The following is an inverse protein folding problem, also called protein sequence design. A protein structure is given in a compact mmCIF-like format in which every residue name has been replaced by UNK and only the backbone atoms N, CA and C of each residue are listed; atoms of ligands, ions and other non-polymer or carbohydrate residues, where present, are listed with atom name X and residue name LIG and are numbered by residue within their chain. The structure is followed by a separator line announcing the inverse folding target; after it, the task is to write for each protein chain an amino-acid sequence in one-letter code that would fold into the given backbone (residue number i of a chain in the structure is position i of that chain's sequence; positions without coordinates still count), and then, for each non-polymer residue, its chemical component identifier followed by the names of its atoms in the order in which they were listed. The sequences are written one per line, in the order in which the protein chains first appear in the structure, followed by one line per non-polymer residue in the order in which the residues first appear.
data_IF_445060568097
#
_entry.id   IF_445060568097
#
_cell.length_a   1.000
_cell.length_b   1.000
_cell.length_c   1.000
_cell.angle_alpha   90.00
_cell.angle_beta   90.00
_cell.angle_gamma   90.00
#
_symmetry.space_group_name_H-M   'P 1'
#
loop_
_entity.id
_entity.type
_entity.pdbx_description
1 polymer ?
#
# COMPACT_ATOMS: atom_id res chain seq x y z
N UNK A 1 -2.38 -36.38 -41.85
CA UNK A 1 -1.65 -35.19 -41.68
C UNK A 1 -2.02 -34.90 -40.12
N UNK A 2 -1.80 -34.39 -39.24
CA UNK A 2 -2.58 -34.20 -37.87
C UNK A 2 -2.18 -32.71 -37.36
N UNK A 3 -3.34 -31.80 -37.34
CA UNK A 3 -3.49 -31.06 -37.46
C UNK A 3 -3.30 -30.40 -35.99
N UNK A 4 -1.86 -30.04 -35.73
CA UNK A 4 -1.15 -29.30 -34.73
C UNK A 4 -2.09 -28.17 -34.54
N UNK A 5 -3.26 -28.08 -33.65
CA UNK A 5 -3.57 -26.54 -33.42
C UNK A 5 -2.60 -25.82 -33.03
N UNK A 6 -1.85 -24.78 -33.79
CA UNK A 6 -1.37 -23.36 -33.17
C UNK A 6 -2.22 -23.27 -32.18
N UNK A 7 -1.83 -23.29 -30.85
CA UNK A 7 -2.63 -22.60 -29.90
C UNK A 7 -1.35 -21.23 -29.69
N UNK A 8 -2.06 -20.37 -30.39
CA UNK A 8 -1.30 -19.02 -30.55
C UNK A 8 -1.45 -18.52 -29.24
N UNK A 9 -0.27 -18.22 -28.43
CA UNK A 9 -0.15 -17.38 -27.43
C UNK A 9 -1.04 -16.12 -27.27
N UNK A 10 -1.89 -16.62 -25.98
CA UNK A 10 -2.84 -15.46 -25.83
C UNK A 10 -2.35 -14.23 -24.59
N UNK A 11 -1.86 -13.14 -25.15
CA UNK A 11 -1.60 -11.75 -24.66
C UNK A 11 -2.39 -11.82 -23.17
N UNK A 12 -1.53 -11.70 -21.92
CA UNK A 12 -2.29 -11.25 -21.04
C UNK A 12 -1.32 -10.12 -20.26
N UNK A 13 -1.88 -9.26 -19.62
CA UNK A 13 -1.31 -8.19 -19.01
C UNK A 13 -1.88 -7.78 -17.37
N UNK A 14 -1.54 -6.67 -16.81
CA UNK A 14 -2.53 -6.23 -15.65
C UNK A 14 -2.83 -5.13 -15.30
N UNK A 15 -3.77 -4.40 -15.01
CA UNK A 15 -4.20 -3.02 -14.93
C UNK A 15 -3.79 -1.95 -13.84
N UNK A 16 -2.54 -2.89 -13.03
CA UNK A 16 -1.91 -2.10 -11.76
C UNK A 16 -1.28 -3.32 -10.86
N UNK A 17 0.56 -2.65 -10.85
CA UNK A 17 0.70 -3.49 -9.91
C UNK A 17 0.15 -3.13 -8.22
N UNK A 18 0.12 -4.75 -7.53
CA UNK A 18 0.02 -4.28 -6.29
C UNK A 18 1.25 -5.02 -5.47
N UNK A 19 1.75 -4.13 -3.89
CA UNK A 19 2.82 -3.89 -3.31
C UNK A 19 2.82 -5.92 -3.22
N UNK A 20 4.06 -6.41 -2.99
CA UNK A 20 3.92 -7.90 -2.76
C UNK A 20 3.81 -8.14 -1.57
N UNK A 21 3.67 -7.82 -0.56
CA UNK A 21 2.62 -7.99 1.09
C UNK A 21 1.19 -7.26 0.38
N UNK A 22 0.40 -6.62 -0.40
CA UNK A 22 -0.70 -6.36 -0.83
C UNK A 22 -1.47 -7.22 -1.31
N UNK A 23 -2.87 -7.76 -0.67
CA UNK A 23 -3.80 -8.75 -1.37
C UNK A 23 -4.91 -7.52 -2.09
N UNK A 24 -5.88 -8.37 -2.81
CA UNK A 24 -7.18 -8.03 -3.62
C UNK A 24 -6.63 -7.79 -4.91
N UNK A 25 -7.56 -7.24 -5.40
CA UNK A 25 -8.14 -7.10 -7.06
C UNK A 25 -6.93 -6.71 -7.70
N UNK A 26 -6.79 -7.47 -8.74
CA UNK A 26 -5.67 -7.12 -9.53
C UNK A 26 -6.39 -7.25 -11.37
N UNK A 27 -7.36 -6.40 -11.86
CA UNK A 27 -7.31 -6.21 -13.35
C UNK A 27 -6.38 -7.38 -14.19
N UNK A 28 -7.19 -8.22 -15.12
CA UNK A 28 -6.01 -9.01 -15.74
C UNK A 28 -7.24 -8.42 -17.46
N UNK A 29 -5.66 -8.00 -18.13
CA UNK A 29 -6.49 -8.06 -19.73
C UNK A 29 -5.77 -9.22 -20.48
N UNK A 30 -6.91 -9.72 -21.41
CA UNK A 30 -6.73 -11.09 -22.06
C UNK A 30 -6.53 -10.97 -23.74
N UNK A 31 -6.01 -11.74 -24.42
CA UNK A 31 -6.45 -10.59 -25.61
C UNK A 31 -6.02 -9.17 -26.57
N UNK A 32 -7.44 -9.06 -26.52
CA UNK A 32 -7.52 -7.62 -26.98
C UNK A 32 -8.38 -7.34 -25.58
N UNK A 33 -8.63 -7.33 -24.66
CA UNK A 33 -8.86 -6.65 -23.37
C UNK A 33 -7.96 -6.14 -22.85
N UNK A 34 -6.33 -6.52 -23.21
CA UNK A 34 -4.95 -6.03 -23.05
C UNK A 34 -5.12 -4.39 -23.33
N UNK A 35 -5.75 -3.99 -24.42
CA UNK A 35 -5.76 -2.70 -25.34
C UNK A 35 -6.55 -1.60 -24.27
N UNK A 36 -7.15 -2.18 -22.93
CA UNK A 36 -7.98 -1.18 -22.21
C UNK A 36 -7.57 -1.35 -20.96
N UNK A 37 -6.18 -1.81 -21.08
CA UNK A 37 -5.98 -2.08 -19.75
C UNK A 37 -4.85 -0.66 -19.03
N UNK A 38 -4.52 0.57 -19.84
CA UNK A 38 -4.07 1.49 -19.82
C UNK A 38 -4.77 2.87 -18.91
N UNK A 39 -6.39 2.49 -19.60
CA UNK A 39 -7.65 2.82 -18.34
C UNK A 39 -7.84 2.27 -16.66
N UNK A 40 -7.30 1.43 -16.91
CA UNK A 40 -7.18 0.67 -15.71
C UNK A 40 -5.85 1.05 -14.47
N UNK A 41 -4.85 1.40 -15.19
CA UNK A 41 -4.17 1.83 -14.70
C UNK A 41 -4.03 3.18 -14.51
N UNK A 42 -4.77 4.37 -14.99
CA UNK A 42 -5.27 5.38 -14.93
C UNK A 42 -6.58 5.76 -13.73
N UNK A 43 -7.07 4.58 -13.78
CA UNK A 43 -8.54 4.43 -12.64
C UNK A 43 -7.72 5.08 -10.76
N UNK A 44 -9.20 5.27 -10.90
CA UNK A 44 -9.03 5.23 -8.98
C UNK A 44 -9.13 3.95 -8.53
N UNK A 45 -8.69 3.89 -7.00
CA UNK A 45 -8.54 2.40 -6.76
C UNK A 45 -8.95 2.70 -5.05
N UNK A 46 -9.82 1.41 -4.39
CA UNK A 46 -9.59 1.64 -3.23
C UNK A 46 -9.10 1.06 -2.14
N UNK A 47 -8.27 1.26 -1.09
CA UNK A 47 -7.75 0.31 -0.30
C UNK A 47 -8.29 0.49 0.73
N UNK A 48 -8.50 -0.83 1.46
CA UNK A 48 -7.85 -0.45 2.98
C UNK A 48 -6.86 -1.21 3.72
N UNK A 49 -6.23 -0.14 4.12
CA UNK A 49 -5.26 -0.32 5.01
C UNK A 49 -5.01 -0.75 6.66
N UNK A 50 -4.21 -1.57 7.23
CA UNK A 50 -3.96 -1.27 8.32
C UNK A 50 -2.35 -1.15 8.46
N UNK A 51 -2.29 0.39 9.44
CA UNK A 51 -1.46 1.40 9.64
C UNK A 51 -0.68 1.03 11.36
N UNK A 52 0.63 0.60 11.75
CA UNK A 52 1.04 1.10 12.82
C UNK A 52 1.62 2.46 12.80
N UNK A 53 1.03 3.04 13.79
CA UNK A 53 1.60 4.17 14.19
C UNK A 53 3.26 4.32 15.52
N UNK A 54 3.84 4.93 16.00
CA UNK A 54 4.54 4.61 16.32
C UNK A 54 6.17 4.09 16.33
N UNK A 55 6.62 3.46 15.02
CA UNK A 55 7.12 2.77 14.14
C UNK A 55 7.19 2.98 12.78
N UNK A 56 8.40 3.03 12.42
CA UNK A 56 8.67 3.14 11.12
C UNK A 56 9.76 2.26 10.62
N UNK A 57 9.71 1.95 9.15
CA UNK A 57 10.43 1.00 8.25
C UNK A 57 10.64 1.58 6.88
N UNK A 58 12.44 1.26 6.84
CA UNK A 58 12.68 1.43 4.97
C UNK A 58 11.85 1.31 3.92
N UNK A 59 11.02 0.37 4.18
CA UNK A 59 10.16 0.41 2.81
C UNK A 59 8.85 0.81 3.20
N UNK A 60 9.21 1.58 4.38
CA UNK A 60 7.43 2.28 5.16
C UNK A 60 6.45 1.06 4.89
N UNK A 61 6.56 -0.35 5.04
CA UNK A 61 5.65 -1.02 5.45
C UNK A 61 6.33 -2.47 6.32
N UNK A 62 5.64 -3.34 6.97
CA UNK A 62 5.96 -4.10 7.74
C UNK A 62 7.44 -4.88 7.36
N UNK A 63 7.70 -5.05 6.06
CA UNK A 63 8.57 -5.70 5.73
C UNK A 63 10.09 -5.00 5.88
N UNK A 64 10.05 -4.31 5.36
CA UNK A 64 11.34 -3.10 5.47
C UNK A 64 11.98 -3.25 6.96
N UNK A 65 13.05 -2.79 7.30
CA UNK A 65 14.15 -3.21 8.21
C UNK A 65 13.66 -1.73 9.20
N UNK A 66 13.65 -1.66 10.45
CA UNK A 66 13.80 -0.74 11.51
C UNK A 66 14.31 0.34 11.50
N UNK A 67 13.74 1.47 11.17
CA UNK A 67 14.65 2.92 10.96
C UNK A 67 14.44 3.73 12.43
N UNK A 68 13.42 3.79 12.60
CA UNK A 68 12.73 4.68 14.15
C UNK A 68 11.66 4.36 14.93
N UNK A 69 11.70 4.56 15.92
CA UNK A 69 10.22 4.67 17.04
C UNK A 69 10.12 5.83 17.50
N UNK A 70 8.77 5.92 18.15
CA UNK A 70 8.25 7.29 18.94
C UNK A 70 7.25 7.00 19.63
N UNK A 71 6.79 7.57 20.54
CA UNK A 71 5.87 7.61 21.45
C UNK A 71 4.66 7.82 20.64
N UNK A 72 2.94 7.24 20.73
CA UNK A 72 1.80 7.21 20.44
C UNK A 72 0.91 7.64 21.18
N UNK A 73 1.26 7.79 22.64
CA UNK A 73 -0.06 8.12 23.51
C UNK A 73 -0.51 9.56 23.33
N UNK A 74 -0.20 10.89 22.58
CA UNK A 74 -0.43 11.95 22.51
C UNK A 74 -1.59 11.69 21.48
N UNK A 75 -1.77 10.67 20.69
CA UNK A 75 -2.82 10.34 19.21
C UNK A 75 -4.11 9.96 19.93
N UNK A 76 -4.87 10.76 19.83
CA UNK A 76 -6.46 10.40 20.24
C UNK A 76 -7.06 9.77 18.83
N UNK A 77 -8.39 9.62 18.98
CA UNK A 77 -9.01 8.95 17.79
C UNK A 77 -9.44 10.11 16.99
N UNK A 78 -9.93 11.45 17.36
CA UNK A 78 -10.70 12.87 16.83
C UNK A 78 -9.07 13.65 15.92
N UNK A 79 -8.19 13.18 16.95
CA UNK A 79 -6.92 13.58 16.16
C UNK A 79 -5.99 13.16 14.85
N UNK A 80 -6.75 11.49 15.21
CA UNK A 80 -6.79 10.65 14.28
C UNK A 80 -7.92 11.22 12.57
N UNK A 81 -8.80 11.18 13.60
CA UNK A 81 -9.99 11.79 12.09
C UNK A 81 -9.35 12.84 11.46
N UNK A 82 -9.12 13.59 12.45
CA UNK A 82 -9.00 15.43 11.63
C UNK A 82 -7.46 15.29 10.69
N UNK A 83 -6.57 13.88 11.09
CA UNK A 83 -5.33 13.58 10.29
C UNK A 83 -6.15 13.28 9.04
N UNK A 84 -6.57 12.21 9.18
CA UNK A 84 -7.16 11.56 7.53
C UNK A 84 -7.67 12.54 7.02
N UNK A 85 -8.43 13.54 7.16
CA UNK A 85 -9.47 14.60 6.73
C UNK A 85 -8.22 15.56 5.96
N UNK A 86 -7.59 15.86 6.65
CA UNK A 86 -6.34 16.72 6.15
C UNK A 86 -5.50 16.23 5.08
N UNK A 87 -5.68 14.68 4.40
CA UNK A 87 -5.23 14.45 3.17
C UNK A 87 -5.94 14.34 2.14
N UNK A 88 -6.74 14.24 2.81
CA UNK A 88 -8.13 14.37 1.52
C UNK A 88 -7.99 15.78 0.67
N UNK A 89 -8.44 15.59 -0.89
CA UNK A 89 -8.08 16.09 -1.71
C UNK A 89 -6.80 15.84 -2.66
N UNK A 90 -6.13 17.20 -3.37
CA UNK A 90 -4.45 17.19 -4.19
C UNK A 90 -3.97 17.22 -3.30
N UNK A 91 -2.70 16.02 -2.92
CA UNK A 91 -1.75 16.11 -2.68
C UNK A 91 -0.59 15.61 -3.19
N UNK A 92 0.59 16.24 -2.58
CA UNK A 92 2.28 15.80 -3.53
C UNK A 92 2.68 14.55 -2.77
N UNK A 93 2.94 13.79 -3.20
CA UNK A 93 3.84 12.76 -2.61
C UNK A 93 5.06 12.12 -3.56
N UNK A 94 6.18 12.06 -2.84
CA UNK A 94 7.48 11.25 -2.91
C UNK A 94 7.28 9.89 -3.55
N UNK A 95 7.56 9.18 -4.59
CA UNK A 95 7.24 8.02 -4.60
C UNK A 95 8.39 7.35 -3.53
N UNK A 96 8.01 5.89 -3.16
CA UNK A 96 8.95 5.09 -1.80
C UNK A 96 9.74 4.91 -2.98
N UNK A 97 11.31 4.76 -2.35
CA UNK A 97 12.37 4.02 -3.04
C UNK A 97 12.12 2.59 -3.87
N UNK A 98 11.36 2.30 -2.66
CA UNK A 98 10.98 0.70 -2.99
C UNK A 98 9.62 0.32 -3.40
N UNK A 99 9.19 1.16 -4.57
CA UNK A 99 8.47 1.05 -5.85
C UNK A 99 9.02 0.74 -7.32
N UNK A 100 7.99 0.48 -7.64
CA UNK A 100 7.99 -0.02 -9.48
C UNK A 100 8.03 1.06 -10.58
N UNK A 101 8.66 2.61 -10.08
CA UNK A 101 8.69 3.52 -10.86
C UNK A 101 10.34 3.30 -11.37
N UNK A 102 9.97 3.47 -12.67
CA UNK A 102 11.70 3.11 -13.56
C UNK A 102 12.53 4.83 -13.45
N UNK A 103 13.27 4.63 -13.49
CA UNK A 103 14.23 5.68 -13.49
C UNK A 103 15.73 5.14 -14.37
N UNK A 104 15.62 5.78 -15.14
CA UNK A 104 16.80 5.26 -16.39
C UNK A 104 16.90 3.80 -17.04
N UNK A 105 15.15 3.32 -17.21
CA UNK A 105 15.34 1.94 -17.65
C UNK A 105 15.11 0.95 -16.59
N UNK A 106 15.92 1.64 -15.23
CA UNK A 106 15.50 0.37 -13.92
C UNK A 106 14.51 0.32 -13.20
N UNK A 107 13.98 -0.22 -12.18
CA UNK A 107 13.20 0.03 -11.43
C UNK A 107 13.68 0.56 -10.01
N UNK A 108 12.95 1.45 -9.40
CA UNK A 108 13.78 1.98 -8.28
C UNK A 108 14.09 0.89 -6.83
N UNK A 109 13.30 0.14 -6.99
CA UNK A 109 13.28 -0.90 -6.11
C UNK A 109 14.80 -2.06 -6.54
N UNK A 110 15.23 -2.26 -7.48
CA UNK A 110 16.33 -2.60 -7.88
C UNK A 110 17.27 -1.41 -7.64
N UNK A 111 17.55 -0.42 -8.08
CA UNK A 111 18.33 0.41 -7.12
C UNK A 111 19.35 0.17 -5.39
N UNK A 112 17.68 0.19 -4.88
CA UNK A 112 17.58 -0.48 -3.57
C UNK A 112 18.13 -1.43 -3.10
N UNK A 113 18.07 -2.50 -3.36
CA UNK A 113 18.67 -3.82 -3.44
C UNK A 113 20.02 -3.88 -4.11
N UNK A 114 20.47 -2.93 -4.74
CA UNK A 114 21.59 -3.28 -5.27
C UNK A 114 22.60 -2.44 -4.10
N UNK A 115 21.99 -1.26 -3.69
CA UNK A 115 23.08 -0.47 -2.80
C UNK A 115 23.40 0.67 -3.83
N UNK A 116 22.63 0.62 -4.94
CA UNK A 116 22.94 1.63 -6.21
C UNK A 116 22.50 2.97 -5.64
N UNK A 117 23.52 4.30 -5.59
CA UNK A 117 22.59 5.62 -5.50
C UNK A 117 21.95 5.98 -6.73
N UNK A 118 20.96 6.59 -6.80
CA UNK A 118 19.77 7.29 -7.74
C UNK A 118 21.08 7.96 -8.71
N UNK A 119 20.50 7.95 -9.87
CA UNK A 119 20.62 8.60 -10.85
C UNK A 119 20.30 10.37 -10.22
N UNK A 120 19.49 10.31 -9.91
CA UNK A 120 18.53 11.86 -8.99
C UNK A 120 17.72 11.85 -8.27
N UNK A 121 16.95 12.96 -8.05
CA UNK A 121 16.00 12.69 -6.59
C UNK A 121 14.43 12.01 -7.31
N UNK A 122 14.25 11.71 -6.60
CA UNK A 122 12.70 10.94 -6.87
C UNK A 122 12.01 11.90 -7.15
N UNK A 123 11.18 12.72 -8.66
CA UNK A 123 10.43 13.42 -8.67
C UNK A 123 8.99 13.07 -7.78
N UNK A 124 8.57 14.35 -6.89
CA UNK A 124 7.29 14.33 -6.40
C UNK A 124 6.54 14.37 -7.38
N UNK A 125 4.98 13.60 -7.46
CA UNK A 125 3.74 13.64 -8.02
C UNK A 125 3.02 13.81 -7.23
N UNK A 126 1.30 14.80 -8.17
CA UNK A 126 0.12 15.00 -7.78
C UNK A 126 -0.89 13.93 -7.48
N UNK A 127 -1.59 13.78 -6.62
CA UNK A 127 -1.80 12.70 -6.10
C UNK A 127 -3.33 12.96 -5.98
N UNK A 128 -4.73 12.61 -5.83
CA UNK A 128 -6.22 12.79 -5.47
C UNK A 128 -6.52 11.74 -4.21
N UNK A 129 -6.59 12.49 -3.09
CA UNK A 129 -7.17 11.35 -1.97
C UNK A 129 -8.65 11.97 -2.53
N UNK A 130 -9.48 10.84 -3.17
CA UNK A 130 -11.24 11.02 -2.99
C UNK A 130 -11.73 11.30 -2.15
N UNK A 131 -11.45 10.26 -1.07
CA UNK A 131 -11.93 9.87 0.52
C UNK A 131 -11.11 9.29 0.96
N UNK A 132 -11.14 9.01 2.59
CA UNK A 132 -10.38 8.66 3.45
C UNK A 132 -11.65 8.46 4.74
N UNK A 133 -11.69 7.42 5.55
CA UNK A 133 -12.63 6.84 6.64
C UNK A 133 -11.65 6.00 7.78
N UNK A 134 -11.61 6.18 8.53
CA UNK A 134 -11.78 5.60 9.56
C UNK A 134 -12.45 4.31 9.86
N UNK A 135 -12.18 3.39 9.97
CA UNK A 135 -12.74 2.33 10.14
C UNK A 135 -12.63 1.51 11.24
N UNK A 136 -11.18 1.45 12.07
CA UNK A 136 -11.20 0.91 13.33
C UNK A 136 -9.64 1.97 14.37
N UNK A 137 -9.68 1.73 15.42
CA UNK A 137 -9.12 2.20 16.35
C UNK A 137 -8.53 1.39 17.93
N UNK A 138 -7.78 1.45 18.40
CA UNK A 138 -7.18 1.00 19.47
C UNK A 138 -8.14 1.33 20.96
N UNK A 139 -9.22 1.99 20.59
CA UNK A 139 -10.23 2.21 22.06
C UNK A 139 -11.20 1.07 22.28
N UNK A 140 -10.99 0.07 21.72
CA UNK A 140 -12.32 -1.26 22.09
C UNK A 140 -13.26 -0.83 20.90
N UNK A 141 -13.60 0.02 20.23
CA UNK A 141 -14.51 0.49 19.12
C UNK A 141 -14.23 -0.19 18.03
N UNK A 142 -14.21 -1.50 17.35
CA UNK A 142 -14.08 -1.79 15.99
C UNK A 142 -15.68 -1.34 15.39
N UNK A 143 -15.34 -0.42 13.94
CA UNK A 143 -16.28 -0.52 13.07
C UNK A 143 -16.04 -1.51 12.30
N UNK A 144 -16.68 -2.35 12.17
CA UNK A 144 -16.73 -3.87 11.76
C UNK A 144 -16.97 -3.60 9.87
N UNK A 145 -15.86 -3.29 9.12
CA UNK A 145 -16.45 -2.84 7.72
C UNK A 145 -16.97 -4.42 7.18
N UNK A 146 -17.77 -4.57 6.00
CA UNK A 146 -18.12 -5.69 5.72
C UNK A 146 -17.19 -6.68 4.80
N UNK A 147 -16.26 -5.90 4.37
CA UNK A 147 -15.22 -5.99 3.81
C UNK A 147 -14.18 -6.73 4.32
N UNK A 148 -13.61 -6.11 5.35
CA UNK A 148 -13.09 -6.90 7.10
C UNK A 148 -13.56 -8.16 7.11
N UNK A 149 -15.47 -8.33 7.49
CA UNK A 149 -15.38 -9.65 7.33
C UNK A 149 -15.28 -10.74 6.78
N UNK A 150 -15.33 -10.35 5.49
CA UNK A 150 -15.61 -11.49 4.33
C UNK A 150 -13.74 -12.01 4.29
N UNK A 151 -13.23 -10.78 3.69
CA UNK A 151 -11.91 -10.97 3.40
C UNK A 151 -10.90 -11.03 4.39
N UNK A 152 -10.84 -10.43 5.80
CA UNK A 152 -10.26 -10.79 7.15
C UNK A 152 -9.01 -9.68 6.66
N UNK A 153 -8.24 -9.78 8.02
CA UNK A 153 -7.05 -9.27 8.32
C UNK A 153 -6.18 -11.32 8.73
N UNK A 154 -5.02 -11.30 7.84
CA UNK A 154 -4.69 -12.45 8.62
C UNK A 154 -4.05 -11.77 10.15
N UNK A 155 -4.94 -11.87 11.07
CA UNK A 155 -4.04 -12.23 12.40
C UNK A 155 -3.03 -13.22 12.49
N UNK A 156 -1.51 -12.99 12.18
CA UNK A 156 -0.78 -14.32 12.51
C UNK A 156 -1.32 -14.88 13.59
N UNK A 157 -1.46 -16.46 13.64
CA UNK A 157 -1.51 -16.63 15.55
C UNK A 157 -0.94 -16.34 16.43
N UNK A 158 0.39 -15.04 16.60
CA UNK A 158 0.87 -15.24 17.50
C UNK A 158 0.67 -13.84 17.69
N UNK A 159 0.05 -12.94 17.39
CA UNK A 159 -0.67 -11.84 17.24
C UNK A 159 0.92 -10.71 16.88
N UNK A 160 1.52 -11.08 16.24
CA UNK A 160 3.04 -10.50 16.05
C UNK A 160 2.90 -9.67 14.49
N UNK A 161 4.01 -8.41 14.39
CA UNK A 161 4.26 -8.19 12.67
C UNK A 161 5.28 -7.88 12.95
N UNK A 162 6.18 -9.10 12.01
CA UNK A 162 7.81 -9.11 11.58
C UNK A 162 8.21 -7.96 11.62
N UNK A 163 9.10 -7.35 12.06
CA UNK A 163 10.33 -6.51 11.61
C UNK A 163 11.22 -7.40 10.98
N UNK A 164 12.14 -6.31 9.74
CA UNK A 164 12.94 -7.02 9.43
C UNK A 164 14.34 -6.38 10.00
N UNK A 165 15.73 -7.07 9.52
CA UNK A 165 16.86 -6.85 10.55
C UNK A 165 17.30 -5.21 9.77
N UNK A 166 17.88 -4.82 11.17
CA UNK A 166 18.44 -3.79 11.38
C UNK A 166 19.83 -3.56 10.71
N UNK A 167 19.62 -1.96 10.07
CA UNK A 167 20.72 -1.21 9.40
C UNK A 167 20.21 0.27 9.58
N UNK A 168 21.14 0.96 9.70
CA UNK A 168 20.77 2.35 10.20
C UNK A 168 20.71 3.27 8.76
N UNK A 169 18.93 3.39 8.51
CA UNK A 169 19.08 4.14 7.87
C UNK A 169 18.49 5.96 8.32
N UNK A 170 18.18 6.76 6.34
CA UNK A 170 17.79 8.23 6.60
C UNK A 170 16.28 7.70 6.42
N UNK A 171 15.54 8.86 7.24
CA UNK A 171 13.95 8.30 7.01
C UNK A 171 14.10 9.55 5.65
N UNK A 172 12.78 9.30 4.69
CA UNK A 172 12.62 9.83 3.29
C UNK A 172 10.83 10.11 3.91
N UNK A 173 10.60 11.67 3.34
CA UNK A 173 9.41 11.91 4.07
C UNK A 173 9.14 12.72 2.37
N UNK A 174 7.52 12.93 2.41
CA UNK A 174 6.90 14.03 1.00
C UNK A 174 7.88 14.96 1.18
N UNK A 175 8.02 15.41 0.15
CA UNK A 175 8.44 17.24 0.13
C UNK A 175 7.43 18.39 0.38
N UNK A 176 6.12 17.70 0.12
CA UNK A 176 5.21 18.54 0.63
C UNK A 176 4.69 19.10 1.67
N UNK A 177 4.59 17.80 2.73
CA UNK A 177 4.46 18.37 4.16
C UNK A 177 5.92 18.69 5.38
N UNK A 178 6.88 19.03 4.74
CA UNK A 178 7.94 20.23 5.10
C UNK A 178 7.46 21.15 5.91
N UNK A 179 6.54 21.02 6.89
CA UNK A 179 6.57 22.10 8.18
C UNK A 179 7.89 21.98 8.67
N UNK A 180 8.48 23.72 8.43
CA UNK A 180 9.92 24.10 9.31
C UNK A 180 9.88 23.67 10.26
N UNK A 181 10.68 22.20 10.31
CA UNK A 181 11.72 21.70 11.41
C UNK A 181 12.89 21.57 11.31
N UNK A 182 13.66 22.79 12.41
CA UNK A 182 15.18 22.54 12.45
C UNK A 182 15.86 21.30 12.79
N UNK A 183 17.02 20.50 11.89
CA UNK A 183 17.34 19.61 12.10
C UNK A 183 17.60 19.11 13.49
N UNK A 184 17.67 18.48 13.99
CA UNK A 184 17.71 17.95 15.93
C UNK A 184 18.69 16.97 15.68
N UNK A 185 19.92 17.59 15.52
CA UNK A 185 21.29 16.97 15.67
C UNK A 185 21.41 16.49 16.94
N UNK A 186 20.65 14.99 17.41
CA UNK A 186 21.10 14.55 18.65
C UNK A 186 21.99 13.58 18.08
N UNK A 187 23.19 13.09 18.88
CA UNK A 187 24.82 11.84 19.03
C UNK A 187 23.77 11.00 19.28
N UNK A 188 24.04 9.21 18.79
CA UNK A 188 23.84 8.21 18.55
C UNK A 188 25.06 7.58 19.24
N UNK A 189 24.27 7.17 20.74
CA UNK A 189 25.39 6.16 21.10
C UNK A 189 25.09 4.61 20.48
N UNK A 190 25.88 3.90 20.65
CA UNK A 190 25.98 2.41 20.09
C UNK A 190 25.51 1.78 20.99
N UNK A 191 24.77 1.33 21.57
CA UNK A 191 23.92 -0.29 22.11
C UNK A 191 22.87 -0.49 22.13
N UNK A 192 23.34 -1.69 21.50
CA UNK A 192 22.16 -3.01 21.00
C UNK A 192 20.85 -2.68 21.97
N UNK A 193 19.65 -2.47 21.94
CA UNK A 193 18.38 -1.83 22.48
C UNK A 193 17.70 -3.43 22.29
N UNK A 194 17.44 -4.12 23.04
CA UNK A 194 16.40 -5.33 23.17
C UNK A 194 15.34 -5.01 22.27
N UNK A 195 14.89 -5.79 21.55
CA UNK A 195 13.51 -5.70 21.06
C UNK A 195 12.41 -5.99 22.13
N UNK A 196 11.48 -4.84 22.52
CA UNK A 196 10.44 -5.19 23.60
C UNK A 196 9.54 -6.08 22.97
N UNK A 197 9.02 -7.48 24.32
CA UNK A 197 7.91 -8.16 23.70
C UNK A 197 6.56 -8.00 23.78
N UNK A 198 6.54 -6.59 23.47
CA UNK A 198 4.74 -6.02 23.51
C UNK A 198 4.86 -4.91 22.28
N UNK A 199 3.88 -5.30 21.39
CA UNK A 199 3.83 -3.77 20.35
C UNK A 199 3.79 -2.69 20.74
N UNK A 200 4.73 -2.33 20.94
CA UNK A 200 4.68 -0.82 21.91
C UNK A 200 3.76 0.57 20.44
N UNK A 201 3.31 0.16 19.46
CA UNK A 201 2.55 1.16 18.51
C UNK A 201 1.35 1.17 18.54
N UNK A 202 0.63 2.53 18.55
CA UNK A 202 -0.76 2.45 17.78
C UNK A 202 -1.36 1.60 16.71
N UNK A 203 -2.09 1.04 16.60
CA UNK A 203 -2.72 0.30 14.75
C UNK A 203 -4.03 0.67 14.84
N UNK A 204 -4.04 1.37 13.47
CA UNK A 204 -5.76 1.66 13.11
C UNK A 204 -5.89 1.12 11.89
N UNK A 205 -7.09 1.13 11.01
CA UNK A 205 -7.74 0.86 10.02
C UNK A 205 -8.05 1.81 9.00
N UNK A 206 -8.02 2.25 7.97
CA UNK A 206 -8.44 3.14 7.32
C UNK A 206 -8.88 2.73 5.89
N UNK A 207 -10.19 3.04 5.54
CA UNK A 207 -10.04 3.03 3.89
C UNK A 207 -9.38 4.66 3.09
N UNK A 208 -9.55 3.93 2.32
CA UNK A 208 -8.67 5.08 1.27
C UNK A 208 -9.11 4.86 0.05
N UNK A 209 -9.91 6.05 -0.80
CA UNK A 209 -9.97 6.37 -2.25
C UNK A 209 -9.40 7.01 -2.76
N UNK A 210 -8.28 6.57 -3.72
CA UNK A 210 -7.19 7.64 -4.33
C UNK A 210 -7.39 7.27 -6.19
N UNK A 211 -6.67 8.21 -6.73
CA UNK A 211 -6.19 8.07 -7.96
C UNK A 211 -5.31 7.15 -8.26
N UNK A 212 -4.75 7.41 -9.57
CA UNK A 212 -3.85 6.05 -10.14
C UNK A 212 -2.64 7.11 -9.73
N UNK A 213 -1.52 5.78 -9.15
CA UNK A 213 -0.17 6.80 -8.76
C UNK A 213 0.06 6.97 -7.24
N UNK A 214 -0.86 6.93 -6.47
CA UNK A 214 -1.02 6.89 -5.30
C UNK A 214 -0.39 5.84 -4.25
N UNK A 215 1.02 6.22 -3.74
CA UNK A 215 1.44 5.34 -2.51
C UNK A 215 0.40 5.38 -1.42
N UNK A 216 0.03 4.42 -1.31
CA UNK A 216 -0.56 4.25 0.26
C UNK A 216 0.43 4.09 1.35
N UNK A 217 1.43 3.30 1.32
CA UNK A 217 3.13 3.46 2.24
C UNK A 217 3.07 4.72 2.45
N UNK A 218 3.30 5.87 1.52
CA UNK A 218 4.06 7.22 1.75
C UNK A 218 2.69 7.72 2.53
N UNK A 219 1.32 7.63 2.14
CA UNK A 219 0.64 8.36 2.31
C UNK A 219 -0.04 8.36 4.42
N UNK A 220 0.59 6.91 4.31
CA UNK A 220 0.42 6.71 6.25
C UNK A 220 1.58 7.44 6.76
N UNK A 221 3.02 7.02 6.36
CA UNK A 221 3.93 8.04 7.19
C UNK A 221 3.79 9.32 6.81
N UNK A 222 3.24 9.86 6.49
CA UNK A 222 2.92 11.41 6.14
C UNK A 222 1.76 11.98 7.26
N UNK A 223 0.98 10.46 7.03
CA UNK A 223 -0.30 11.38 8.27
C UNK A 223 0.15 10.71 9.70
N UNK A 224 1.43 10.03 9.77
CA UNK A 224 2.30 9.61 10.94
C UNK A 224 3.19 10.74 11.25
N UNK A 225 3.48 11.36 10.72
CA UNK A 225 4.50 12.87 10.60
C UNK A 225 3.60 14.12 10.76
N UNK A 226 2.25 13.83 10.29
CA UNK A 226 1.42 14.99 10.65
C UNK A 226 0.88 15.27 12.19
N UNK A 227 0.57 13.45 12.49
CA UNK A 227 0.45 13.35 13.99
C UNK A 227 1.67 13.77 14.95
N UNK A 228 3.17 13.72 14.42
CA UNK A 228 3.92 14.14 15.12
C UNK A 228 4.60 12.67 15.51
N UNK A 229 4.16 11.78 15.22
CA UNK A 229 5.24 10.43 15.16
C UNK A 229 5.93 9.97 13.89
N UNK A 230 6.19 8.34 14.30
CA UNK A 230 6.69 7.64 12.68
C UNK A 230 5.15 6.57 12.53
N UNK A 231 5.57 6.14 11.30
CA UNK A 231 4.63 5.13 10.83
C UNK A 231 4.55 4.19 9.88
N UNK A 232 4.10 3.04 9.72
CA UNK A 232 4.42 2.23 8.99
C UNK A 232 2.92 1.72 8.35
N UNK A 233 2.80 0.70 7.31
CA UNK A 233 1.43 -0.18 6.65
C UNK A 233 2.46 -1.55 7.40
N UNK A 234 1.09 -2.30 7.81
CA UNK A 234 0.98 -3.39 8.26
C UNK A 234 0.63 -4.28 7.31
N UNK A 235 -0.74 -4.27 6.65
CA UNK A 235 -1.60 -4.92 6.00
C UNK A 235 -2.14 -4.19 4.73
N UNK A 236 -2.53 -4.40 3.34
CA UNK A 236 -2.96 -3.92 2.66
C UNK A 236 -4.42 -4.46 1.20
N UNK A 237 -5.08 -4.50 1.68
CA UNK A 237 -5.93 -4.67 0.97
C UNK A 237 -6.61 -3.99 -0.07
N UNK A 238 -6.33 -3.93 -1.60
CA UNK A 238 -7.30 -2.98 -2.68
C UNK A 238 -8.52 -3.72 -3.20
N UNK A 239 -9.65 -3.35 -2.32
CA UNK A 239 -11.08 -3.83 -2.07
C UNK A 239 -11.69 -2.94 -3.56
N UNK A 240 -11.21 -2.27 -4.46
CA UNK A 240 -11.63 -1.68 -5.80
C UNK A 240 -10.51 -1.50 -6.88
N UNK A 241 -10.98 -1.33 -7.73
CA UNK A 241 -10.68 -0.90 -8.74
C UNK A 241 -11.13 -0.27 -10.41
N UNK A 242 -11.64 0.83 -10.27
CA UNK A 242 -12.25 1.44 -11.59
C UNK A 242 -13.27 1.08 -10.64
N UNK A 243 -14.49 0.36 -11.78
CA UNK A 243 -15.59 -0.71 -11.91
C UNK A 243 -15.76 -1.76 -11.30
N UNK A 244 -14.39 -2.61 -11.04
CA UNK A 244 -14.22 -3.96 -10.49
C UNK A 244 -13.91 -3.80 -9.04
N UNK A 245 -14.81 -4.63 -8.12
CA UNK A 245 -14.94 -4.70 -6.60
C UNK A 245 -14.71 -6.48 -6.08
N UNK A 246 -14.44 -6.75 -5.07
CA UNK A 246 -14.12 -7.52 -4.57
C UNK A 246 -15.37 -8.02 -4.64
N UNK A 247 -15.61 -9.61 -4.96
CA UNK A 247 -16.56 -10.09 -4.46
C UNK A 247 -17.97 -10.01 -5.64
N UNK A 248 -17.92 -9.28 -7.05
CA UNK A 248 -18.72 -8.54 -7.62
C UNK A 248 -17.86 -9.66 -9.17
N UNK A 249 -19.44 -9.80 -10.01
CA UNK A 249 -19.51 -11.06 -10.84
C UNK A 249 -18.19 -10.92 -11.65
N UNK A 250 -17.60 -9.78 -12.14
CA UNK A 250 -16.47 -9.96 -12.71
C UNK A 250 -15.07 -9.66 -12.49
N UNK A 251 -15.61 -10.54 -11.14
CA UNK A 251 -13.95 -10.97 -10.28
C UNK A 251 -14.31 -12.63 -10.04
N UNK A 252 -12.84 -13.32 -9.68
CA UNK A 252 -12.70 -14.68 -9.28
C UNK A 252 -11.98 -14.50 -8.19
N UNK A 253 -11.78 -15.12 -7.24
CA UNK A 253 -10.65 -15.85 -6.40
C UNK A 253 -9.57 -16.48 -7.05
N UNK A 254 -8.80 -16.86 -6.37
CA UNK A 254 -7.54 -17.44 -7.14
C UNK A 254 -7.89 -18.90 -7.59
N UNK A 255 -8.49 -19.52 -6.45
CA UNK A 255 -9.02 -20.85 -6.48
C UNK A 255 -10.05 -21.30 -7.31
N UNK A 256 -10.67 -20.34 -7.99
CA UNK A 256 -11.71 -20.32 -8.96
C UNK A 256 -11.52 -20.40 -10.33
N UNK A 257 -9.60 -19.45 -10.72
CA UNK A 257 -9.27 -19.66 -11.91
C UNK A 257 -9.24 -21.23 -12.64
N UNK A 258 -9.24 -22.33 -12.28
CA UNK A 258 -9.41 -23.14 -12.84
C UNK A 258 -10.77 -24.20 -13.37
N UNK A 259 -11.98 -23.42 -12.45
CA UNK A 259 -13.11 -23.19 -13.14
C UNK A 259 -13.52 -22.52 -14.88
N UNK A 260 -13.11 -23.23 -15.95
CA UNK A 260 -13.20 -22.47 -16.72
C UNK A 260 -15.40 -22.02 -17.14
N UNK A 261 -16.12 -22.28 -16.28
CA UNK A 261 -17.42 -22.00 -16.58
C UNK A 261 -17.28 -20.47 -15.87
N UNK A 262 -16.74 -20.69 -15.03
CA UNK A 262 -16.60 -19.00 -13.97
C UNK A 262 -15.57 -18.07 -14.52
N UNK A 263 -14.49 -18.72 -15.13
CA UNK A 263 -13.46 -17.66 -15.79
C UNK A 263 -14.59 -17.18 -17.08
N UNK A 264 -14.63 -17.86 -17.92
CA UNK A 264 -15.66 -17.42 -19.41
C UNK A 264 -17.26 -16.06 -18.56
N UNK A 265 -17.71 -16.40 -17.02
CA UNK A 265 -18.66 -15.79 -16.75
C UNK A 265 -18.48 -14.25 -16.29
N UNK A 266 -16.68 -14.79 -15.42
CA UNK A 266 -16.41 -13.27 -15.00
C UNK A 266 -15.81 -12.54 -16.15
N UNK A 267 -15.20 -12.94 -17.54
CA UNK A 267 -14.73 -12.25 -18.54
C UNK A 267 -16.19 -11.57 -19.60
N UNK A 268 -17.90 -12.61 -19.44
CA UNK A 268 -18.48 -12.09 -20.07
C UNK A 268 -19.05 -10.75 -19.34
N UNK A 269 -19.28 -10.95 -17.99
CA UNK A 269 -19.48 -10.18 -16.78
C UNK A 269 -18.64 -8.28 -16.96
N UNK A 270 -17.09 -8.81 -17.49
CA UNK A 270 -16.17 -7.34 -17.61
C UNK A 270 -16.20 -6.96 -19.05
N UNK A 271 -16.82 -7.76 -19.97
CA UNK A 271 -16.85 -7.42 -21.06
C UNK A 271 -18.33 -6.28 -21.28
N UNK A 272 -19.19 -6.39 -20.46
CA UNK A 272 -20.15 -5.21 -19.97
C UNK A 272 -20.34 -4.27 -19.30
N UNK A 273 -18.65 -4.22 -18.73
CA UNK A 273 -18.39 -3.13 -17.70
C UNK A 273 -17.79 -1.41 -18.63
#
# INVERSE_FOLDING_TARGET
MTERARHGFVRIGHGGTLDPLARGIVVIGMGSGCKKLYDMIDSSKVYIAESRLGFSSRTLDCTGSFVAERKTDHITKDSLIGALNTFKGEITQTPPLYSALSMDGKRLYEYAREGLPLPREIPSRKVQIYDQELLSYPDGNTIPDPCLRHYGFRIRDDGTTLLGPSSTPTLIFSTGFRSKRKTDTSKTNPNHVPIPSTPQGLVFHSRIHCSSGTYVRALIADIATHLGTVGHMTDLLRSEQSVFKLGGEATLEMNECEDLEKVNRAIQAGNRL
#
